data_IF_667948943534
#
_entry.id   IF_667948943534
#
_cell.length_a   1.000
_cell.length_b   1.000
_cell.length_c   1.000
_cell.angle_alpha   90.00
_cell.angle_beta   90.00
_cell.angle_gamma   90.00
#
_symmetry.space_group_name_H-M   'P 1'
#
loop_
_entity.id
_entity.type
_entity.pdbx_description
1 polymer ?
#
# COMPACT_ATOMS: atom_id res chain seq x y z
N UNK A 1 12.11 0.38 -43.16
CA UNK A 1 11.00 0.61 -42.82
C UNK A 1 10.92 0.36 -40.66
N UNK A 2 10.52 1.47 -40.49
CA UNK A 2 10.74 2.35 -38.68
C UNK A 2 10.02 1.54 -38.71
N UNK A 3 9.95 0.29 -37.42
CA UNK A 3 8.78 -0.66 -36.93
C UNK A 3 8.34 0.59 -35.85
N UNK A 4 7.03 1.29 -36.20
CA UNK A 4 6.60 2.06 -34.73
C UNK A 4 6.35 1.16 -33.43
N UNK A 5 7.22 1.84 -32.45
CA UNK A 5 7.41 1.42 -31.02
C UNK A 5 5.91 0.61 -30.56
N UNK A 6 5.74 -0.82 -30.47
CA UNK A 6 4.72 -1.11 -29.68
C UNK A 6 4.36 -0.78 -28.50
N UNK A 7 3.08 0.17 -28.61
CA UNK A 7 2.45 0.93 -27.13
C UNK A 7 2.06 -0.53 -26.64
N UNK A 8 3.03 -0.83 -25.62
CA UNK A 8 2.65 -2.03 -24.37
C UNK A 8 1.23 -1.45 -24.11
N UNK A 9 0.18 -2.00 -23.82
CA UNK A 9 -1.49 -1.86 -23.21
C UNK A 9 -1.25 -1.22 -21.72
N UNK A 10 -1.95 -0.25 -21.52
CA UNK A 10 -1.61 0.20 -20.38
C UNK A 10 -2.57 -0.81 -19.02
N UNK A 11 -1.82 -1.43 -17.93
CA UNK A 11 -2.15 -2.48 -17.28
C UNK A 11 -2.28 -1.37 -15.47
N UNK A 12 -3.29 -1.84 -15.27
CA UNK A 12 -3.77 -1.55 -13.85
C UNK A 12 -3.62 -2.55 -12.74
N UNK A 13 -2.31 -2.66 -11.76
CA UNK A 13 -1.69 -4.42 -10.95
C UNK A 13 -2.33 -3.70 -9.49
N UNK A 14 -3.44 -4.28 -8.92
CA UNK A 14 -3.69 -4.08 -7.82
C UNK A 14 -3.17 -5.40 -6.93
N UNK A 15 -2.47 -4.75 -5.91
CA UNK A 15 -1.23 -6.07 -4.93
C UNK A 15 -2.37 -5.39 -3.11
N UNK A 16 -2.76 -6.42 -2.57
CA UNK A 16 -3.42 -6.67 -1.19
C UNK A 16 -2.54 -7.85 -0.32
N UNK A 17 -2.95 -7.32 0.53
CA UNK A 17 -2.81 -8.34 1.55
C UNK A 17 -2.17 -7.69 2.97
N UNK A 18 -1.87 -7.91 4.40
CA UNK A 18 -1.68 -7.89 5.21
C UNK A 18 -0.27 -7.31 5.76
N UNK A 19 0.08 -6.52 6.39
CA UNK A 19 1.34 -5.67 6.86
C UNK A 19 2.82 -6.92 6.94
N UNK A 20 3.78 -6.77 6.74
CA UNK A 20 4.79 -7.77 6.48
C UNK A 20 4.50 -8.91 5.26
N UNK A 21 3.80 -8.30 4.30
CA UNK A 21 3.92 -9.79 3.57
C UNK A 21 5.29 -9.65 2.32
N UNK A 22 5.69 -8.11 2.44
CA UNK A 22 6.59 -7.86 1.77
C UNK A 22 5.86 -6.84 0.16
N UNK A 23 4.98 -6.81 0.37
CA UNK A 23 4.10 -5.98 -0.57
C UNK A 23 5.16 -5.01 -1.18
N UNK A 24 6.04 -3.79 -0.28
CA UNK A 24 6.36 -2.56 -1.17
C UNK A 24 7.39 -3.20 -1.55
N UNK A 25 8.12 -4.09 -1.09
CA UNK A 25 9.52 -4.32 -2.01
C UNK A 25 9.52 -4.56 -2.96
N UNK A 26 8.10 -6.14 -2.90
CA UNK A 26 7.82 -6.65 -3.91
C UNK A 26 7.19 -5.94 -5.31
N UNK A 27 6.14 -4.75 -5.05
CA UNK A 27 5.80 -3.71 -5.71
C UNK A 27 6.45 -2.73 -6.36
N UNK A 28 7.13 -2.61 -5.99
CA UNK A 28 8.25 -1.74 -6.53
C UNK A 28 8.89 -2.37 -7.28
N UNK A 29 9.73 -3.14 -7.32
CA UNK A 29 10.83 -4.42 -8.17
C UNK A 29 9.63 -4.54 -9.42
N UNK A 30 8.46 -5.30 -9.41
CA UNK A 30 7.68 -5.63 -10.17
C UNK A 30 7.00 -4.18 -11.29
N UNK A 31 7.36 -3.04 -10.33
CA UNK A 31 6.92 -1.51 -11.25
C UNK A 31 7.67 -1.36 -12.25
N UNK A 32 8.95 -1.76 -11.39
CA UNK A 32 10.43 -1.24 -11.95
C UNK A 32 10.95 -2.20 -13.25
N UNK A 33 10.96 -3.30 -13.10
CA UNK A 33 11.16 -4.36 -14.27
C UNK A 33 10.15 -4.59 -14.97
N UNK A 34 8.90 -3.67 -15.07
CA UNK A 34 7.63 -3.72 -15.95
C UNK A 34 7.44 -2.68 -16.62
N UNK A 35 8.41 -1.66 -16.10
CA UNK A 35 8.40 -0.05 -16.42
C UNK A 35 6.60 0.39 -16.57
N UNK A 36 6.07 -0.19 -14.83
CA UNK A 36 5.19 0.66 -14.85
C UNK A 36 4.95 1.85 -14.07
N UNK A 37 4.01 2.38 -13.29
CA UNK A 37 4.25 3.54 -11.96
C UNK A 37 3.82 2.62 -10.70
N UNK A 38 4.25 3.26 -10.06
CA UNK A 38 4.12 2.80 -8.39
C UNK A 38 3.35 3.70 -7.49
N UNK A 39 2.25 3.21 -6.80
CA UNK A 39 1.88 3.76 -5.59
C UNK A 39 1.27 2.73 -4.26
N UNK A 40 2.46 3.68 -2.96
CA UNK A 40 1.96 2.89 -1.79
C UNK A 40 0.67 3.39 -1.14
N UNK A 41 -0.33 3.24 -1.22
CA UNK A 41 -1.55 3.99 -0.52
C UNK A 41 -1.52 4.03 0.73
N UNK A 42 -0.30 3.01 1.25
CA UNK A 42 -0.33 3.01 2.87
C UNK A 42 0.41 4.26 3.59
N UNK A 43 1.69 4.68 2.24
CA UNK A 43 2.22 5.67 2.91
C UNK A 43 1.37 7.33 2.45
N UNK A 44 0.04 7.31 2.22
CA UNK A 44 -0.93 8.05 1.82
C UNK A 44 -1.88 8.14 3.71
N UNK A 45 -2.06 7.31 3.54
CA UNK A 45 -3.23 7.01 5.43
C UNK A 45 -2.05 7.64 6.67
N UNK A 46 -0.66 7.51 5.95
CA UNK A 46 0.46 7.46 7.09
C UNK A 46 0.83 9.15 7.29
N UNK A 47 0.70 9.69 6.17
CA UNK A 47 1.15 10.97 5.92
C UNK A 47 -0.44 12.08 6.58
N UNK A 48 -1.70 11.58 5.92
CA UNK A 48 -2.74 12.25 6.84
C UNK A 48 -2.41 12.23 8.33
N UNK A 49 -2.30 10.88 9.19
CA UNK A 49 -2.17 10.60 10.12
C UNK A 49 -1.42 11.50 10.78
N UNK A 50 -0.03 11.59 10.05
CA UNK A 50 1.72 12.44 10.51
C UNK A 50 0.78 13.44 10.51
N UNK A 51 0.29 14.31 9.58
CA UNK A 51 -0.29 16.31 9.44
C UNK A 51 -1.42 16.07 10.94
N UNK A 52 -2.56 14.97 11.01
CA UNK A 52 -3.07 14.91 12.33
C UNK A 52 -2.56 15.47 13.38
N UNK A 53 -1.10 14.63 13.85
CA UNK A 53 -0.43 14.76 14.73
C UNK A 53 0.40 15.98 14.75
N UNK A 54 1.05 16.37 13.87
CA UNK A 54 1.67 17.28 13.74
C UNK A 54 0.63 18.85 14.15
N UNK A 55 -1.01 18.92 13.54
CA UNK A 55 -1.50 20.26 14.47
C UNK A 55 -2.31 19.73 15.34
N UNK A 56 -2.23 18.85 16.28
CA UNK A 56 -2.23 18.65 17.51
C UNK A 56 -4.27 17.92 17.58
N UNK A 57 -4.63 17.29 16.52
CA UNK A 57 -5.36 16.44 16.01
C UNK A 57 -5.63 15.37 17.28
N UNK A 58 -6.65 15.36 17.78
CA UNK A 58 -6.63 14.05 18.24
C UNK A 58 -7.20 12.70 17.55
N UNK A 59 -6.42 11.65 16.81
CA UNK A 59 -6.50 10.55 16.37
C UNK A 59 -7.92 9.65 16.87
N UNK A 60 -7.91 9.92 18.05
CA UNK A 60 -8.69 8.86 18.69
C UNK A 60 -10.10 9.25 18.63
N UNK A 61 -10.46 10.67 18.52
CA UNK A 61 -11.44 11.63 18.44
C UNK A 61 -11.79 11.47 16.57
N UNK A 62 -12.92 10.55 16.05
CA UNK A 62 -13.45 10.11 14.98
C UNK A 62 -13.91 11.24 14.10
N UNK A 63 -14.80 12.38 14.76
CA UNK A 63 -15.32 13.22 14.30
C UNK A 63 -14.27 14.81 14.13
N UNK A 64 -13.49 15.11 15.09
CA UNK A 64 -11.96 15.71 15.11
C UNK A 64 -11.17 15.54 13.80
N UNK A 65 -11.24 13.92 13.52
CA UNK A 65 -10.65 13.53 12.67
C UNK A 65 -11.07 13.96 11.02
N UNK A 66 -12.57 13.21 11.07
CA UNK A 66 -13.26 13.69 10.04
C UNK A 66 -13.44 14.96 9.47
N UNK A 67 -13.59 15.87 10.29
CA UNK A 67 -13.53 17.56 10.36
C UNK A 67 -12.18 18.46 9.44
N UNK A 68 -10.73 17.35 10.04
CA UNK A 68 -9.62 18.26 9.76
C UNK A 68 -9.49 17.01 8.29
N UNK A 69 -9.84 16.32 7.95
CA UNK A 69 -9.76 15.15 6.84
C UNK A 69 -9.54 15.78 5.33
N UNK A 70 -10.22 16.93 5.35
CA UNK A 70 -9.99 17.75 3.90
C UNK A 70 -8.96 18.67 4.04
N UNK A 71 -8.11 19.32 4.92
CA UNK A 71 -7.37 20.38 5.16
C UNK A 71 -5.63 20.04 4.51
N UNK A 72 -5.16 18.79 4.64
CA UNK A 72 -3.66 19.14 4.37
C UNK A 72 -4.06 18.64 2.44
N UNK A 73 -2.85 18.83 1.93
CA UNK A 73 -2.31 18.53 0.30
C UNK A 73 -1.65 17.48 0.32
N UNK A 74 -1.72 16.41 0.05
CA UNK A 74 -1.17 15.29 0.07
C UNK A 74 -0.84 14.78 -1.62
N UNK A 75 0.34 14.80 -1.98
CA UNK A 75 0.87 14.88 -3.40
C UNK A 75 2.10 13.23 -3.23
N UNK A 76 1.68 11.98 -3.77
CA UNK A 76 2.50 10.82 -4.14
C UNK A 76 3.41 10.86 -5.25
N UNK A 77 4.41 10.92 -5.41
CA UNK A 77 5.39 10.48 -6.73
C UNK A 77 5.14 8.94 -7.12
N UNK A 78 4.80 8.86 -8.42
CA UNK A 78 4.79 7.36 -8.70
C UNK A 78 5.71 6.88 -9.73
N UNK A 79 7.01 7.52 -9.64
CA UNK A 79 8.43 6.64 -9.98
C UNK A 79 8.70 5.10 -8.85
N UNK A 80 8.83 4.26 -9.21
CA UNK A 80 9.28 3.05 -8.51
C UNK A 80 10.35 3.24 -7.80
N UNK A 81 11.37 4.26 -8.72
CA UNK A 81 12.84 3.66 -8.17
C UNK A 81 13.17 5.00 -6.85
N UNK A 82 12.20 6.02 -7.28
CA UNK A 82 12.18 7.05 -6.46
C UNK A 82 10.87 7.86 -5.65
N UNK A 83 9.69 6.75 -5.34
CA UNK A 83 8.47 7.06 -4.75
C UNK A 83 8.72 8.54 -3.68
N UNK A 84 7.83 9.42 -4.03
CA UNK A 84 8.26 10.84 -2.92
C UNK A 84 6.37 10.46 -2.38
N UNK A 85 6.27 11.23 -1.05
CA UNK A 85 5.16 11.67 -0.57
C UNK A 85 5.16 13.25 0.32
N UNK A 86 4.65 14.34 0.14
CA UNK A 86 4.59 15.48 0.42
C UNK A 86 3.30 15.73 1.05
N UNK A 87 3.28 16.50 2.12
CA UNK A 87 1.79 17.09 2.43
C UNK A 87 1.88 18.51 3.09
N UNK A 88 1.68 19.38 2.44
CA UNK A 88 1.42 20.88 1.98
C UNK A 88 2.90 20.91 1.31
N UNK A 89 3.79 20.00 0.62
CA UNK A 89 5.09 20.43 0.09
C UNK A 89 6.13 20.24 1.14
N UNK A 90 5.51 19.49 1.86
CA UNK A 90 6.74 19.34 2.84
C UNK A 90 6.61 17.88 2.73
N UNK A 91 8.74 17.13 2.37
CA UNK A 91 8.78 15.56 2.46
C UNK A 91 8.34 14.90 3.76
N UNK A 92 7.54 14.01 3.60
CA UNK A 92 7.30 13.33 4.92
C UNK A 92 7.28 11.61 5.15
N UNK A 93 8.45 11.64 4.09
CA UNK A 93 8.95 10.18 3.85
C UNK A 93 9.65 9.50 5.16
N UNK A 94 10.43 10.18 5.77
CA UNK A 94 11.18 9.60 6.78
C UNK A 94 10.11 9.89 7.99
N UNK A 95 9.36 11.13 8.72
CA UNK A 95 8.05 11.36 9.52
C UNK A 95 6.75 10.37 9.31
N UNK A 96 6.52 9.62 8.26
CA UNK A 96 5.32 8.92 8.59
C UNK A 96 5.69 7.34 8.64
N UNK A 97 7.26 7.13 9.07
CA UNK A 97 7.36 5.76 9.29
C UNK A 97 7.62 5.78 10.96
N UNK A 98 7.60 6.95 11.85
CA UNK A 98 7.97 6.97 13.42
C UNK A 98 6.79 5.85 13.66
N UNK A 99 7.00 5.48 15.08
CA UNK A 99 6.37 4.73 15.87
C UNK A 99 5.21 5.25 16.27
N UNK A 100 4.90 6.80 16.65
CA UNK A 100 3.74 7.89 16.78
C UNK A 100 3.05 7.67 15.43
N UNK A 101 3.53 7.76 14.46
CA UNK A 101 2.26 7.59 13.37
C UNK A 101 1.70 6.28 12.51
N UNK A 102 2.50 4.91 13.57
CA UNK A 102 1.98 3.75 13.09
C UNK A 102 1.26 3.04 13.84
N UNK A 103 1.10 3.62 15.34
CA UNK A 103 0.79 3.44 16.47
C UNK A 103 -1.16 3.87 16.26
N UNK A 104 -1.27 5.28 15.60
CA UNK A 104 -2.37 6.00 15.21
C UNK A 104 -3.30 5.58 13.87
N UNK A 105 -1.93 5.20 12.52
CA UNK A 105 -2.39 5.16 11.60
C UNK A 105 -4.06 4.52 11.17
N UNK A 106 -4.39 3.05 12.15
CA UNK A 106 -5.04 2.34 12.21
C UNK A 106 -6.51 2.85 12.43
N UNK A 107 -6.36 3.72 13.10
CA UNK A 107 -7.61 4.61 13.96
C UNK A 107 -8.14 5.73 12.76
N UNK A 108 -7.23 6.61 12.26
CA UNK A 108 -7.28 7.42 11.62
C UNK A 108 -7.89 6.67 9.94
N UNK A 109 -7.48 5.70 9.71
CA UNK A 109 -7.95 5.01 8.51
C UNK A 109 -9.15 4.51 7.95
N UNK A 110 -9.44 4.45 9.89
CA UNK A 110 -10.89 3.91 9.64
C UNK A 110 -11.83 4.81 10.21
N UNK A 111 -11.34 6.34 9.84
CA UNK A 111 -12.63 7.51 9.48
C UNK A 111 -13.11 7.70 8.34
N UNK A 112 -14.58 6.97 7.56
CA UNK A 112 -15.14 6.99 6.77
C UNK A 112 -14.96 8.37 5.87
N UNK A 113 -14.82 9.43 5.89
CA UNK A 113 -14.29 10.60 5.37
C UNK A 113 -12.69 10.71 4.95
N UNK A 114 -11.83 10.34 5.94
CA UNK A 114 -10.77 9.40 5.48
C UNK A 114 -10.51 8.86 4.02
N UNK A 115 -11.47 8.35 4.30
CA UNK A 115 -11.34 6.99 2.89
C UNK A 115 -11.59 7.45 1.84
N UNK A 116 -13.00 7.71 1.87
CA UNK A 116 -13.76 8.97 0.57
C UNK A 116 -12.42 9.78 -0.02
N UNK A 117 -11.73 10.66 0.48
CA UNK A 117 -10.87 11.70 0.62
C UNK A 117 -9.30 11.27 -0.69
N UNK A 118 -8.69 9.94 0.05
CA UNK A 118 -7.58 9.00 0.15
C UNK A 118 -8.05 8.06 -1.16
N UNK A 119 -9.23 7.42 -1.19
CA UNK A 119 -9.93 6.66 -2.60
C UNK A 119 -9.86 7.44 -3.71
N UNK A 120 -10.50 8.26 -3.74
CA UNK A 120 -10.60 9.60 -4.79
C UNK A 120 -9.04 9.94 -5.02
N UNK A 121 -8.15 10.16 -4.35
CA UNK A 121 -7.11 10.59 -4.67
C UNK A 121 -6.37 9.53 -5.50
N UNK A 122 -6.44 8.42 -5.33
CA UNK A 122 -6.09 6.96 -5.32
C UNK A 122 -6.55 7.02 -6.93
N UNK A 123 -7.78 6.59 -6.81
CA UNK A 123 -8.21 6.50 -8.57
C UNK A 123 -7.69 7.98 -9.42
N UNK A 124 -7.72 9.08 -8.87
CA UNK A 124 -7.18 9.76 -9.72
C UNK A 124 -5.62 9.74 -10.47
N UNK A 125 -5.14 9.21 -9.36
CA UNK A 125 -3.19 9.16 -9.75
C UNK A 125 -3.62 7.68 -10.89
N UNK A 126 -4.00 6.55 -10.22
CA UNK A 126 -4.74 5.39 -11.30
C UNK A 126 -4.82 5.90 -12.74
N UNK A 127 -5.89 6.66 -12.92
CA UNK A 127 -6.29 7.27 -13.75
C UNK A 127 -5.38 8.19 -14.66
N UNK A 128 -4.69 8.78 -14.19
CA UNK A 128 -3.64 9.77 -15.16
C UNK A 128 -2.25 8.87 -15.30
N UNK A 129 -2.34 7.34 -14.74
CA UNK A 129 -0.44 6.87 -15.22
C UNK A 129 -0.77 6.47 -16.24
N UNK A 130 0.03 7.28 -16.85
CA UNK A 130 0.70 6.68 -18.64
C UNK A 130 1.42 5.35 -18.86
N UNK A 131 0.64 4.33 -19.57
CA UNK A 131 1.45 3.14 -19.56
C UNK A 131 1.17 2.15 -18.61
N UNK A 132 -0.10 2.95 -17.70
CA UNK A 132 -0.10 1.74 -16.16
C UNK A 132 0.39 1.76 -15.16
N UNK A 133 -0.31 1.03 -14.50
CA UNK A 133 -0.23 1.59 -12.66
C UNK A 133 0.23 0.19 -12.14
N UNK A 134 0.98 0.14 -10.67
CA UNK A 134 0.84 -0.86 -9.70
C UNK A 134 0.46 -0.16 -8.54
N UNK A 135 -0.36 -0.53 -7.71
CA UNK A 135 -1.12 0.07 -6.22
C UNK A 135 -1.38 -1.11 -5.34
N UNK A 136 -0.11 -0.64 -4.57
CA UNK A 136 -0.28 -1.29 -3.13
C UNK A 136 -1.26 -1.01 -2.17
N UNK A 137 -1.97 -2.24 -1.12
CA UNK A 137 -2.95 -1.62 -0.06
C UNK A 137 -2.97 -3.05 0.70
N UNK A 138 -4.79 -2.56 0.79
CA UNK A 138 -5.41 -3.65 1.31
C UNK A 138 -6.15 -3.53 1.06
N UNK A 139 -7.23 -3.00 0.39
CA UNK A 139 -8.45 -2.80 -0.29
C UNK A 139 -8.59 -2.23 -1.74
N UNK A 140 -7.44 -2.74 -2.54
CA UNK A 140 -7.14 -2.08 -3.75
C UNK A 140 -8.16 -2.66 -4.76
N UNK A 141 -8.48 -4.04 -4.75
CA UNK A 141 -9.23 -4.86 -5.49
C UNK A 141 -10.18 -5.16 -5.53
N UNK A 142 -10.47 -4.52 -4.19
CA UNK A 142 -12.02 -4.79 -3.47
C UNK A 142 -13.09 -3.74 -3.58
N UNK A 143 -12.46 -2.28 -3.28
CA UNK A 143 -13.14 -1.11 -3.58
C UNK A 143 -12.40 -0.01 -3.76
N UNK A 144 -11.35 0.47 -4.25
CA UNK A 144 -10.67 1.30 -4.93
C UNK A 144 -10.39 1.35 -6.16
N UNK A 145 -9.87 -0.23 -6.69
CA UNK A 145 -9.91 -0.30 -8.11
C UNK A 145 -10.82 -1.74 -8.01
N UNK A 146 -11.68 -1.91 -8.56
CA UNK A 146 -12.33 -2.81 -8.20
C UNK A 146 -12.25 -3.66 -10.03
N UNK A 147 -12.18 -2.76 -10.71
CA UNK A 147 -12.27 -2.99 -12.40
C UNK A 147 -10.07 -3.03 -12.76
N UNK A 148 -9.47 -3.39 -11.77
CA UNK A 148 -7.89 -3.64 -12.05
C UNK A 148 -7.92 -4.14 -12.82
N UNK A 149 -6.85 -4.46 -13.65
CA UNK A 149 -6.66 -5.71 -14.63
C UNK A 149 -6.36 -6.89 -14.09
N UNK A 150 -5.19 -7.12 -13.04
CA UNK A 150 -4.92 -8.24 -12.47
C UNK A 150 -5.10 -7.44 -11.20
N UNK A 151 -5.19 -7.95 -10.04
CA UNK A 151 -5.94 -8.55 -8.84
C UNK A 151 -4.84 -9.95 -8.20
N UNK A 152 -3.89 -9.24 -7.25
CA UNK A 152 -2.75 -10.05 -6.24
C UNK A 152 -3.17 -9.77 -4.77
N UNK A 153 -3.16 -11.56 -3.91
CA UNK A 153 -3.25 -10.29 -3.00
C UNK A 153 -2.30 -11.45 -1.86
N UNK A 154 -1.17 -11.03 -1.40
CA UNK A 154 -0.07 -11.59 -0.57
C UNK A 154 -0.05 -11.67 0.20
N UNK A 155 -0.34 -13.00 0.99
CA UNK A 155 -0.48 -13.63 2.08
C UNK A 155 1.27 -14.22 3.23
N UNK A 156 0.96 -14.27 4.06
CA UNK A 156 2.58 -15.13 4.92
C UNK A 156 2.29 -15.49 6.44
N UNK A 157 3.04 -16.41 6.83
CA UNK A 157 2.22 -16.91 8.20
C UNK A 157 2.75 -16.01 9.13
N UNK A 158 2.10 -15.28 10.21
CA UNK A 158 2.31 -14.49 11.38
C UNK A 158 3.80 -14.33 11.74
N UNK A 159 4.92 -15.72 11.47
CA UNK A 159 5.72 -15.71 12.23
C UNK A 159 6.59 -15.22 10.59
N UNK A 160 6.36 -15.86 9.66
CA UNK A 160 6.96 -15.44 8.67
C UNK A 160 6.92 -13.56 8.61
N UNK A 161 5.80 -13.27 8.83
CA UNK A 161 6.08 -11.74 8.74
C UNK A 161 6.58 -10.99 9.59
N UNK A 162 6.35 -11.68 11.29
CA UNK A 162 7.18 -10.84 12.61
C UNK A 162 8.37 -11.36 11.83
N UNK A 163 9.28 -12.36 11.28
CA UNK A 163 10.51 -12.44 11.22
C UNK A 163 11.26 -11.47 10.24
N UNK A 164 10.60 -11.09 9.28
CA UNK A 164 10.44 -9.88 8.06
C UNK A 164 10.62 -8.37 8.88
N UNK A 165 9.93 -8.15 9.16
CA UNK A 165 9.62 -7.06 10.24
C UNK A 165 10.63 -6.93 11.34
N UNK A 166 11.14 -7.60 12.52
CA UNK A 166 11.71 -7.51 12.67
C UNK A 166 13.61 -7.47 12.52
N UNK A 167 13.65 -7.85 11.44
CA UNK A 167 14.76 -7.89 10.81
C UNK A 167 15.10 -5.98 9.64
N UNK A 168 13.73 -5.59 9.40
CA UNK A 168 13.74 -4.02 9.23
C UNK A 168 14.04 -3.50 10.58
N UNK A 169 13.92 -3.30 11.26
CA UNK A 169 13.94 -3.05 12.90
C UNK A 169 15.23 -2.62 13.31
N UNK A 170 16.06 -1.78 13.59
CA UNK A 170 17.30 -1.46 13.64
C UNK A 170 17.50 -0.68 15.41
N UNK A 171 18.92 -1.81 15.93
CA UNK A 171 19.35 -1.12 16.91
C UNK A 171 18.02 -1.00 18.13
N UNK A 172 17.63 0.26 18.98
CA UNK A 172 16.74 0.05 20.11
C UNK A 172 15.41 -0.06 19.69
N UNK A 173 14.90 -0.21 18.58
CA UNK A 173 13.89 -0.43 18.04
C UNK A 173 13.65 -1.92 17.45
N UNK A 174 14.70 -2.69 17.41
CA UNK A 174 14.59 -4.10 17.19
C UNK A 174 13.57 -4.89 18.72
N UNK A 175 12.51 -5.40 18.48
CA UNK A 175 11.71 -5.47 19.25
C UNK A 175 11.64 -6.64 19.62
N UNK A 176 11.55 -7.45 20.92
CA UNK A 176 10.85 -9.12 20.94
C UNK A 176 10.20 -9.96 19.51
N UNK A 177 10.40 -10.63 19.00
CA UNK A 177 9.99 -11.27 17.78
C UNK A 177 8.31 -11.39 18.19
N UNK A 178 7.93 -12.20 19.36
CA UNK A 178 6.51 -12.09 20.18
C UNK A 178 5.95 -10.68 20.21
N UNK A 179 6.58 -9.92 20.15
CA UNK A 179 6.01 -8.84 20.75
C UNK A 179 5.83 -7.89 19.00
N UNK A 180 6.41 -8.72 18.29
CA UNK A 180 6.34 -8.23 16.83
C UNK A 180 5.15 -8.50 16.14
N UNK A 181 5.49 -9.78 16.21
CA UNK A 181 4.14 -10.57 16.00
C UNK A 181 2.69 -10.01 16.13
N UNK A 182 2.74 -9.92 17.96
CA UNK A 182 1.08 -9.19 18.07
C UNK A 182 1.12 -8.01 17.52
N UNK A 183 2.04 -7.29 17.68
CA UNK A 183 2.03 -6.07 16.78
C UNK A 183 0.91 -6.07 15.15
N UNK A 184 1.64 -6.66 14.94
CA UNK A 184 1.09 -7.17 13.38
C UNK A 184 -0.11 -8.08 13.52
N UNK A 185 -0.20 -8.88 14.56
CA UNK A 185 -1.84 -9.49 14.16
C UNK A 185 -2.93 -8.65 14.88
N UNK A 186 -2.88 -7.40 15.83
CA UNK A 186 -3.56 -6.46 16.12
C UNK A 186 -3.65 -5.56 14.68
N UNK A 187 -3.01 -4.74 14.25
CA UNK A 187 -3.13 -4.49 13.20
C UNK A 187 -3.99 -4.62 11.92
N UNK A 188 -3.79 -6.31 11.67
CA UNK A 188 -4.49 -7.37 10.82
C UNK A 188 -6.61 -7.20 11.23
N UNK A 189 -5.76 -7.69 12.52
CA UNK A 189 -7.48 -7.18 12.90
C UNK A 189 -8.66 -5.94 13.02
N UNK A 190 -7.48 -5.21 13.27
CA UNK A 190 -8.15 -3.43 12.71
C UNK A 190 -8.53 -3.23 11.30
N UNK A 191 -7.45 -3.44 10.81
CA UNK A 191 -7.94 -3.43 9.21
C UNK A 191 -8.85 -4.50 8.82
N UNK A 192 -8.99 -6.11 9.13
CA UNK A 192 -10.06 -6.50 8.38
C UNK A 192 -11.44 -6.47 9.47
N UNK A 193 -11.61 -5.83 10.33
CA UNK A 193 -12.65 -5.52 11.44
C UNK A 193 -13.06 -4.21 11.14
N UNK A 194 -12.50 -3.22 9.82
CA UNK A 194 -12.97 -2.00 9.62
C UNK A 194 -14.77 -2.29 8.89
N UNK A 195 -15.42 -1.52 9.63
CA UNK A 195 -17.36 -1.09 8.86
C UNK A 195 -16.99 -0.83 7.20
N UNK A 196 -16.08 -0.20 6.94
CA UNK A 196 -15.90 0.43 5.81
C UNK A 196 -14.23 0.01 5.31
N UNK A 197 -14.39 -0.30 3.69
CA UNK A 197 -13.57 -0.59 3.26
C UNK A 197 -12.50 -1.71 4.04
N UNK A 198 -12.77 -2.97 4.83
CA UNK A 198 -11.82 -3.64 5.27
C UNK A 198 -10.92 -4.50 4.26
N UNK A 199 -9.73 -4.93 5.03
CA UNK A 199 -9.03 -5.95 4.40
C UNK A 199 -9.69 -6.80 4.40
N UNK A 200 -9.36 -7.31 2.71
CA UNK A 200 -10.23 -8.11 2.21
C UNK A 200 -9.43 -8.65 1.00
N UNK A 201 -9.48 -10.22 0.27
CA UNK A 201 -9.29 -10.51 -1.18
C UNK A 201 -10.33 -10.64 -2.03
N UNK A 202 -10.23 -9.86 -2.59
CA UNK A 202 -11.38 -9.85 -4.00
C UNK A 202 -11.53 -11.40 -4.99
N UNK A 203 -12.60 -11.51 -5.01
CA UNK A 203 -13.01 -12.91 -5.43
C UNK A 203 -12.14 -13.15 -6.81
N UNK A 204 -11.96 -12.42 -7.40
CA UNK A 204 -11.05 -12.32 -9.07
C UNK A 204 -9.52 -12.44 -8.44
N UNK A 205 -8.99 -12.52 -6.99
CA UNK A 205 -7.20 -11.85 -7.13
C UNK A 205 -6.86 -13.47 -6.92
N UNK A 206 -5.68 -13.50 -8.08
CA UNK A 206 -4.49 -14.38 -7.13
C UNK A 206 -4.29 -14.51 -5.93
N UNK A 207 -4.21 -15.89 -5.15
CA UNK A 207 -3.63 -15.29 -4.03
C UNK A 207 -1.87 -15.98 -4.02
N UNK A 208 -0.84 -15.07 -3.56
CA UNK A 208 0.24 -15.69 -3.20
C UNK A 208 0.98 -16.01 -2.20
N UNK A 209 0.53 -17.00 -1.67
CA UNK A 209 1.41 -17.16 0.02
C UNK A 209 2.96 -17.33 -0.08
N UNK A 210 3.36 -16.39 0.52
CA UNK A 210 5.23 -15.80 0.61
C UNK A 210 5.61 -16.17 1.63
N UNK A 211 5.19 -17.41 2.57
CA UNK A 211 5.82 -17.53 3.71
C UNK A 211 6.94 -18.33 3.50
N UNK A 212 7.26 -19.34 2.64
CA UNK A 212 8.58 -19.95 1.87
C UNK A 212 9.14 -19.43 1.01
N UNK A 213 8.72 -18.39 0.53
CA UNK A 213 9.45 -17.82 -0.75
C UNK A 213 10.55 -16.93 -0.33
N UNK A 214 11.53 -16.70 -1.28
CA UNK A 214 12.17 -15.46 -1.31
C UNK A 214 11.52 -13.99 -1.71
N UNK A 215 11.97 -13.32 -1.73
CA UNK A 215 11.81 -11.90 -2.48
C UNK A 215 12.08 -11.77 -3.86
N UNK A 216 12.67 -12.64 -4.03
CA UNK A 216 12.80 -12.89 -5.87
C UNK A 216 12.12 -13.71 -6.03
N UNK A 217 11.83 -14.57 -6.04
CA UNK A 217 10.72 -15.69 -5.90
C UNK A 217 9.40 -14.86 -6.15
N UNK A 218 8.72 -14.29 -5.04
CA UNK A 218 7.79 -13.45 -5.10
C UNK A 218 7.38 -12.52 -6.32
N UNK A 219 8.97 -11.71 -6.93
CA UNK A 219 9.14 -10.90 -7.45
C UNK A 219 8.35 -11.72 -8.72
N UNK A 220 9.12 -12.59 -9.13
CA UNK A 220 9.30 -13.31 -10.57
C UNK A 220 7.73 -13.78 -10.32
N UNK A 221 7.18 -14.39 -9.75
CA UNK A 221 5.76 -14.84 -9.57
C UNK A 221 5.09 -13.78 -10.09
N UNK A 222 4.87 -12.76 -9.54
CA UNK A 222 4.33 -11.78 -9.81
C UNK A 222 4.26 -10.89 -11.25
N UNK A 223 5.38 -11.34 -11.24
CA UNK A 223 6.00 -10.54 -12.81
C UNK A 223 5.48 -11.17 -14.12
N UNK A 224 5.47 -13.14 -13.62
CA UNK A 224 4.70 -13.65 -14.76
C UNK A 224 3.03 -13.51 -14.95
N UNK A 225 2.39 -13.19 -13.50
CA UNK A 225 1.07 -12.81 -13.48
C UNK A 225 0.56 -11.79 -14.61
N UNK A 226 1.59 -10.56 -14.65
CA UNK A 226 1.84 -9.35 -15.61
C UNK A 226 1.28 -9.54 -16.36
N UNK A 227 2.95 -10.44 -17.07
CA UNK A 227 3.30 -10.61 -18.34
C UNK A 227 2.19 -11.39 -19.20
N UNK A 228 1.50 -12.54 -18.41
CA UNK A 228 0.09 -13.13 -18.89
C UNK A 228 -1.24 -12.69 -18.74
N UNK A 229 -1.26 -11.92 -18.02
CA UNK A 229 -2.43 -11.20 -18.12
C UNK A 229 -2.06 -9.72 -19.34
N UNK A 230 -1.06 -9.34 -19.30
CA UNK A 230 -0.42 -8.95 -20.95
C UNK A 230 -0.67 -9.77 -22.15
N UNK A 231 -0.19 -10.35 -22.07
CA UNK A 231 -0.79 -11.56 -23.26
C UNK A 231 -2.24 -11.82 -23.93
N UNK A 232 -3.13 -11.54 -22.76
CA UNK A 232 -4.23 -11.65 -23.40
C UNK A 232 -5.21 -10.66 -23.63
N UNK A 233 -4.61 -9.27 -23.60
CA UNK A 233 -5.13 -8.10 -24.15
C UNK A 233 -4.77 -7.52 -25.55
#
# INVERSE_FOLDING_TARGET
>A
VETAPRTVPAIIVAIDGPSGTGKSSTSKAVATALGLRYLDTGAQYRAITWWMVENGIDTADAEAVADAAGKPEIVSGTDPLAPTITVDGIDVSGPIRTQEVTSKVSAVSAVPRVRTLITELQRSIAAGAEGGILVEGRDIGTTVLPDADLKVFLTASPEARAARRSGELKGKEATDLAATREALLRRDAADSGRKTSPLAKADDAVEVDTSDLTLQQVIECVVTLVEEKRALR
#
